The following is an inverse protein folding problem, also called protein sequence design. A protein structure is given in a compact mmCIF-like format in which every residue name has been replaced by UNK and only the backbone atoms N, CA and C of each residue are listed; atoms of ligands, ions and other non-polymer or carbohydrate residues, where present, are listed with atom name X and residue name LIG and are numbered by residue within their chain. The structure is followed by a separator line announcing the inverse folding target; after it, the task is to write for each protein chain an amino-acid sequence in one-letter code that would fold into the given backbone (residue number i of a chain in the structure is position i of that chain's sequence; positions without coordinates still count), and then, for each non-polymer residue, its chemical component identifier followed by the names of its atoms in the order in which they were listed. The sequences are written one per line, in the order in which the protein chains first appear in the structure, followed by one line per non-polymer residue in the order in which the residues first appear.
data_IF_067706287635
#
_entry.id   IF_067706287635
#
_cell.length_a   1.000
_cell.length_b   1.000
_cell.length_c   1.000
_cell.angle_alpha   90.00
_cell.angle_beta   90.00
_cell.angle_gamma   90.00
#
_symmetry.space_group_name_H-M   'P 1'
#
loop_
_entity.id
_entity.type
_entity.pdbx_description
1 polymer ?
#
# COMPACT_ATOMS: atom_id res chain seq x y z
N UNK A 1 34.93 -13.90 -9.26
CA UNK A 1 33.93 -12.78 -9.68
C UNK A 1 32.91 -13.27 -8.53
N UNK A 2 32.81 -12.98 -7.10
CA UNK A 2 31.16 -13.34 -6.50
C UNK A 2 30.75 -12.88 -6.53
N UNK A 3 29.06 -12.89 -6.73
CA UNK A 3 28.24 -12.12 -6.58
C UNK A 3 27.66 -11.56 -5.18
N UNK A 4 27.07 -10.55 -4.95
CA UNK A 4 26.65 -9.75 -4.40
C UNK A 4 25.35 -10.85 -3.50
N UNK A 5 25.60 -11.41 -1.88
CA UNK A 5 24.12 -11.73 -1.20
C UNK A 5 23.03 -11.31 -1.38
N UNK A 6 21.72 -11.60 -1.58
CA UNK A 6 20.86 -10.92 -1.57
C UNK A 6 20.69 -10.49 -0.02
N UNK A 7 20.16 -9.14 0.09
CA UNK A 7 20.00 -8.52 1.28
C UNK A 7 18.65 -9.41 2.00
N UNK A 8 18.55 -10.13 3.06
CA UNK A 8 17.40 -10.63 4.01
C UNK A 8 16.20 -10.08 3.38
N UNK A 9 15.41 -11.22 2.79
CA UNK A 9 14.45 -11.42 2.63
C UNK A 9 14.06 -11.94 4.32
N UNK A 10 13.33 -10.70 4.90
CA UNK A 10 13.07 -11.37 6.27
C UNK A 10 11.97 -12.46 6.70
N UNK A 11 12.38 -13.62 6.72
CA UNK A 11 11.74 -14.84 7.10
C UNK A 11 10.58 -14.88 7.90
N UNK A 12 9.48 -15.02 7.24
CA UNK A 12 8.68 -14.65 7.98
C UNK A 12 8.35 -16.08 9.06
N UNK A 13 9.03 -15.90 10.13
CA UNK A 13 8.72 -17.36 11.40
C UNK A 13 7.73 -17.35 10.93
N UNK A 14 7.85 -19.18 10.89
CA UNK A 14 6.61 -19.88 10.62
C UNK A 14 6.37 -20.53 11.80
N UNK A 15 5.19 -20.25 12.01
CA UNK A 15 4.56 -20.74 13.68
C UNK A 15 3.31 -19.59 14.26
N UNK A 16 3.57 -18.76 13.47
CA UNK A 16 1.87 -17.43 14.29
C UNK A 16 0.75 -17.74 13.25
N UNK A 17 -0.03 -18.41 14.10
CA UNK A 17 -1.04 -19.04 13.41
C UNK A 17 -1.98 -17.79 13.22
N UNK A 18 -1.73 -17.06 12.17
CA UNK A 18 -2.10 -16.03 11.49
C UNK A 18 -3.97 -16.14 11.56
N UNK A 19 -4.44 -15.42 12.80
CA UNK A 19 -6.03 -15.28 12.15
C UNK A 19 -6.69 -15.69 11.10
N UNK A 20 -7.68 -16.32 11.20
CA UNK A 20 -8.22 -16.42 9.68
C UNK A 20 -8.45 -15.31 8.73
N UNK A 21 -8.14 -15.18 7.68
CA UNK A 21 -8.70 -14.24 6.90
C UNK A 21 -10.16 -14.18 6.80
N UNK A 22 -10.65 -13.20 7.60
CA UNK A 22 -11.91 -12.69 7.54
C UNK A 22 -12.21 -11.53 6.09
N UNK A 23 -12.97 -11.82 5.31
CA UNK A 23 -13.20 -11.05 4.10
C UNK A 23 -14.20 -9.82 4.63
N UNK A 24 -14.02 -8.73 4.43
CA UNK A 24 -14.64 -7.26 4.37
C UNK A 24 -15.91 -7.84 3.03
N UNK A 25 -17.41 -7.08 4.27
CA UNK A 25 -18.83 -7.41 3.20
C UNK A 25 -18.57 -6.42 1.59
N UNK A 26 -19.56 -6.44 0.77
CA UNK A 26 -19.53 -5.98 -0.14
C UNK A 26 -20.03 -4.35 0.12
N UNK A 27 -20.74 -4.03 0.90
CA UNK A 27 -21.55 -2.54 1.95
C UNK A 27 -20.01 -2.59 2.54
N UNK A 28 -19.82 -3.21 3.71
CA UNK A 28 -17.87 -2.59 4.13
C UNK A 28 -16.83 -2.20 3.01
N UNK A 29 -16.98 -2.65 1.77
CA UNK A 29 -15.77 -2.28 0.94
C UNK A 29 -15.84 -1.02 0.22
N UNK A 30 -17.58 -0.70 -0.06
CA UNK A 30 -18.17 0.22 -1.13
C UNK A 30 -17.97 1.62 0.00
N UNK A 31 -18.20 1.69 1.53
CA UNK A 31 -18.15 2.87 2.63
C UNK A 31 -16.86 3.12 2.28
N UNK A 32 -15.82 1.97 2.62
CA UNK A 32 -14.04 2.16 2.55
C UNK A 32 -13.93 3.25 1.53
N UNK A 33 -14.17 2.45 0.10
CA UNK A 33 -13.58 3.20 -1.37
C UNK A 33 -14.39 4.44 -1.09
N UNK A 34 -15.17 5.03 -0.88
CA UNK A 34 -16.16 5.91 -1.21
C UNK A 34 -15.13 7.51 0.07
N UNK A 35 -14.56 6.98 1.47
CA UNK A 35 -13.87 7.71 1.88
C UNK A 35 -12.60 7.79 1.12
N UNK A 36 -12.29 6.51 0.95
CA UNK A 36 -10.68 6.59 -0.11
C UNK A 36 -10.79 7.77 -1.20
N UNK A 37 -11.92 7.83 -2.15
CA UNK A 37 -11.74 8.96 -2.91
C UNK A 37 -12.05 10.05 -2.67
N UNK A 38 -12.52 10.64 -1.61
CA UNK A 38 -11.97 11.86 -0.74
C UNK A 38 -10.54 11.90 -0.11
N UNK A 39 -10.78 11.38 0.61
CA UNK A 39 -9.01 11.43 1.61
C UNK A 39 -8.15 9.98 1.26
N UNK A 40 -7.36 10.07 0.80
CA UNK A 40 -6.10 9.07 0.98
C UNK A 40 -5.22 8.80 2.05
N UNK A 41 -5.77 9.65 2.98
CA UNK A 41 -4.84 9.50 4.63
C UNK A 41 -6.29 9.80 5.50
N UNK A 42 -6.60 8.86 6.16
CA UNK A 42 -7.67 9.18 7.65
C UNK A 42 -7.22 9.71 8.83
N UNK A 43 -7.40 10.50 8.78
CA UNK A 43 -7.40 11.59 10.20
C UNK A 43 -8.18 10.57 11.28
N UNK A 44 -7.51 10.73 12.35
CA UNK A 44 -7.79 10.29 13.93
C UNK A 44 -9.54 9.73 14.34
N UNK A 45 -10.35 11.11 13.88
CA UNK A 45 -11.49 11.10 13.80
C UNK A 45 -12.03 10.59 13.09
N UNK A 46 -11.74 10.27 11.43
CA UNK A 46 -12.70 10.13 10.70
C UNK A 46 -12.51 8.78 10.72
N UNK A 47 -10.98 7.87 11.32
CA UNK A 47 -10.78 6.76 11.30
C UNK A 47 -12.05 5.66 12.35
N UNK A 48 -12.17 6.51 13.65
CA UNK A 48 -12.95 6.48 14.83
C UNK A 48 -14.54 6.41 14.15
N UNK A 49 -14.72 7.37 13.52
CA UNK A 49 -16.28 7.23 12.61
C UNK A 49 -16.67 6.05 12.09
N UNK A 50 -15.59 5.95 10.78
CA UNK A 50 -15.82 4.77 10.57
C UNK A 50 -15.85 3.17 10.84
N UNK A 51 -14.70 3.15 12.28
CA UNK A 51 -14.84 1.97 12.89
C UNK A 51 -16.07 1.79 13.06
N UNK A 52 -16.92 2.62 14.15
CA UNK A 52 -18.48 2.37 14.47
C UNK A 52 -19.26 2.30 13.38
N UNK A 53 -19.13 3.23 12.47
CA UNK A 53 -20.53 2.43 11.08
C UNK A 53 -20.06 1.37 10.68
N UNK A 54 -19.08 0.76 10.28
CA UNK A 54 -18.77 -0.68 9.73
C UNK A 54 -18.50 -2.01 10.45
N UNK A 55 -18.69 -1.40 12.18
CA UNK A 55 -18.22 -2.64 12.96
C UNK A 55 -17.02 -3.06 12.68
N UNK A 56 -15.95 -2.45 12.57
CA UNK A 56 -14.81 -2.86 12.69
C UNK A 56 -13.74 -2.11 13.20
N UNK A 57 -12.27 -2.56 13.90
CA UNK A 57 -11.41 -2.33 14.73
C UNK A 57 -10.75 -1.19 13.65
N UNK A 58 -10.43 0.21 14.73
CA UNK A 58 -9.28 0.80 13.83
C UNK A 58 -8.01 0.29 13.38
N UNK A 59 -8.05 -0.30 14.02
CA UNK A 59 -6.52 -1.15 13.13
C UNK A 59 -6.87 -1.75 11.78
N UNK A 60 -7.88 -2.51 11.82
CA UNK A 60 -8.70 -2.78 10.36
C UNK A 60 -8.69 -1.75 9.60
N UNK A 61 -9.04 -0.81 9.86
CA UNK A 61 -9.56 0.17 8.90
C UNK A 61 -8.34 0.91 8.66
N UNK A 62 -7.04 1.12 9.64
CA UNK A 62 -5.98 1.75 9.62
C UNK A 62 -5.38 0.42 8.64
N UNK A 63 -5.64 -0.47 8.61
CA UNK A 63 -4.39 -1.56 7.37
C UNK A 63 -5.29 -1.63 6.50
N UNK A 64 -6.59 -1.55 6.35
CA UNK A 64 -7.43 -1.36 4.55
C UNK A 64 -7.29 -0.58 4.13
N UNK A 65 -6.68 1.15 4.49
CA UNK A 65 -6.10 2.09 3.62
C UNK A 65 -4.79 2.33 3.60
N UNK A 66 -3.99 1.55 4.32
CA UNK A 66 -2.65 1.05 4.12
C UNK A 66 -2.46 0.59 2.82
N UNK A 67 -3.09 -0.86 2.73
CA UNK A 67 -3.06 -1.52 1.63
C UNK A 67 -3.81 -0.83 0.70
N UNK A 68 -4.93 0.12 0.54
CA UNK A 68 -5.28 0.72 -0.74
C UNK A 68 -4.50 1.71 -1.22
N UNK A 69 -3.45 2.73 -0.57
CA UNK A 69 -2.57 3.19 -0.76
C UNK A 69 -1.77 3.04 -1.72
N UNK A 70 -1.25 1.37 -0.97
CA UNK A 70 -0.37 0.24 -2.10
C UNK A 70 -0.77 0.27 -3.11
N UNK A 71 -2.09 -0.17 -3.33
CA UNK A 71 -2.82 -0.94 -4.64
C UNK A 71 -3.32 0.18 -5.41
N UNK A 72 -3.35 1.78 -4.76
CA UNK A 72 -3.24 2.79 -5.57
C UNK A 72 -2.09 3.22 -6.22
N UNK A 73 -1.34 3.18 -5.81
CA UNK A 73 0.25 3.56 -6.19
C UNK A 73 0.58 2.67 -7.22
N UNK A 74 0.66 1.17 -7.49
CA UNK A 74 0.98 0.63 -7.84
C UNK A 74 0.23 0.63 -9.34
N UNK A 75 -1.48 0.55 -9.04
CA UNK A 75 -2.21 1.29 -9.91
C UNK A 75 -1.45 1.96 -11.40
N UNK A 76 -1.15 3.29 -10.80
CA UNK A 76 -0.48 4.57 -10.95
C UNK A 76 1.06 3.85 -12.02
N UNK A 77 1.75 3.31 -11.45
CA UNK A 77 2.90 2.58 -11.67
C UNK A 77 2.60 2.01 -13.02
N UNK A 78 1.79 0.91 -12.57
CA UNK A 78 1.64 -0.03 -14.14
C UNK A 78 0.89 0.50 -15.23
N UNK A 79 0.31 2.15 -15.26
CA UNK A 79 -0.88 2.28 -16.15
C UNK A 79 0.35 2.90 -16.71
N UNK A 80 1.56 3.60 -15.79
CA UNK A 80 2.89 4.60 -17.01
C UNK A 80 3.97 3.87 -17.58
N UNK A 81 4.17 2.43 -17.23
CA UNK A 81 4.90 1.65 -17.47
C UNK A 81 3.94 0.64 -19.04
N UNK A 82 2.36 0.45 -18.90
CA UNK A 82 2.10 0.52 -20.15
C UNK A 82 2.19 1.39 -21.14
N UNK A 83 2.03 2.91 -20.83
CA UNK A 83 2.10 3.66 -21.27
C UNK A 83 3.84 3.94 -22.19
N UNK A 84 4.44 3.13 -21.34
CA UNK A 84 6.04 3.17 -22.13
C UNK A 84 6.01 2.59 -22.88
N UNK A 85 5.37 1.43 -22.71
CA UNK A 85 5.37 0.19 -24.19
C UNK A 85 5.18 0.71 -24.94
N UNK A 86 3.86 1.29 -25.27
CA UNK A 86 3.07 1.97 -26.40
C UNK A 86 3.92 3.08 -26.80
N UNK A 87 4.94 3.24 -26.42
CA UNK A 87 5.80 4.65 -26.85
C UNK A 87 5.08 5.95 -26.49
N UNK A 88 4.19 6.42 -25.80
CA UNK A 88 3.35 7.38 -25.51
C UNK A 88 4.04 8.44 -24.86
N UNK A 89 5.16 7.98 -24.13
CA UNK A 89 6.17 8.97 -22.81
C UNK A 89 7.67 8.67 -23.56
N UNK A 90 8.59 9.22 -23.49
CA UNK A 90 9.92 9.01 -23.55
C UNK A 90 10.66 8.52 -21.99
N UNK A 91 11.51 7.75 -22.04
CA UNK A 91 12.06 6.99 -20.46
C UNK A 91 12.84 7.86 -19.70
N UNK A 92 12.89 9.02 -19.52
CA UNK A 92 13.64 9.92 -18.91
C UNK A 92 12.86 10.90 -18.05
N UNK A 93 11.09 10.59 -18.48
CA UNK A 93 9.71 11.18 -17.69
C UNK A 93 9.54 10.19 -16.65
N UNK A 94 10.21 9.43 -16.53
CA UNK A 94 10.12 8.15 -15.78
C UNK A 94 11.06 7.99 -14.51
N UNK A 95 10.87 8.90 -13.06
CA UNK A 95 11.81 8.55 -12.05
C UNK A 95 11.42 7.03 -11.58
N UNK A 96 12.93 6.42 -12.09
CA UNK A 96 13.17 4.95 -11.85
C UNK A 96 12.02 5.08 -10.25
N UNK A 97 11.14 3.43 -10.08
CA UNK A 97 10.66 3.25 -9.41
C UNK A 97 11.35 2.98 -7.93
N UNK A 98 12.80 2.92 -7.79
CA UNK A 98 13.29 3.25 -6.69
C UNK A 98 13.13 4.73 -6.01
N UNK A 99 12.99 5.61 -6.47
CA UNK A 99 12.88 7.04 -6.11
C UNK A 99 11.53 7.20 -5.25
N UNK A 100 11.00 6.79 -5.39
CA UNK A 100 9.28 6.52 -4.64
C UNK A 100 9.88 5.58 -3.74
N UNK A 101 10.15 5.08 -3.43
CA UNK A 101 10.58 4.30 -1.87
C UNK A 101 11.59 5.12 -1.18
N UNK A 102 12.50 5.81 -1.78
CA UNK A 102 13.24 6.62 -1.06
C UNK A 102 12.61 7.68 -0.29
N UNK A 103 11.75 8.08 -1.16
CA UNK A 103 11.24 9.70 -0.09
C UNK A 103 9.96 8.31 0.85
N UNK A 104 9.99 7.71 1.15
CA UNK A 104 9.11 7.25 2.05
C UNK A 104 9.90 5.37 2.58
N UNK A 105 10.99 5.86 2.62
CA UNK A 105 11.91 4.92 3.69
C UNK A 105 11.86 5.63 5.02
N UNK A 106 11.16 4.92 6.06
CA UNK A 106 11.33 5.18 7.41
C UNK A 106 13.07 5.94 7.83
N UNK A 107 13.05 6.73 8.46
CA UNK A 107 14.60 8.06 8.71
C UNK A 107 15.32 6.84 10.08
N UNK A 108 15.48 5.79 9.75
CA UNK A 108 15.83 4.48 10.62
C UNK A 108 16.98 3.77 9.71
N UNK A 109 17.64 4.15 8.27
CA UNK A 109 18.58 4.30 7.57
C UNK A 109 19.46 4.81 7.53
N UNK A 110 20.72 5.28 8.67
CA UNK A 110 21.75 5.05 8.32
C UNK A 110 22.72 5.71 9.71
N UNK A 111 23.84 5.12 10.11
CA UNK A 111 24.71 4.21 9.39
C UNK A 111 24.96 2.67 9.87
#
# INVERSE_FOLDING_TARGET
ISAPKPVGRRTRKPGIDRKPRQAYSAKQLERLEAEFKVDKYLSVSKRMELSKALNLTEVQIKTWFQNRRTKWKKQLTSRLKIAQRQGLFPPHYFPSVQQYSALFAPYYAAP
#
